data_IF_863268572402
#
_entry.id   IF_863268572402
#
_cell.length_a   1.000
_cell.length_b   1.000
_cell.length_c   1.000
_cell.angle_alpha   90.00
_cell.angle_beta   90.00
_cell.angle_gamma   90.00
#
_symmetry.space_group_name_H-M   'P 1'
#
loop_
_entity.id
_entity.type
_entity.pdbx_description
1 polymer ?
#
# COMPACT_ATOMS: atom_id res chain seq x y z
N UNK A 1 17.09 -11.24 9.25
CA UNK A 1 17.04 -11.97 8.27
C UNK A 1 15.95 -11.60 7.54
N UNK A 2 16.58 -10.87 6.12
CA UNK A 2 16.00 -10.07 4.92
C UNK A 2 15.19 -11.42 4.52
N UNK A 3 14.08 -12.28 4.40
CA UNK A 3 12.94 -12.77 4.05
C UNK A 3 12.93 -11.79 2.54
N UNK A 4 14.19 -12.91 1.56
CA UNK A 4 13.70 -12.31 0.05
C UNK A 4 12.70 -12.57 -0.35
N UNK A 5 11.43 -11.58 -0.44
CA UNK A 5 10.18 -11.84 -1.36
C UNK A 5 10.46 -12.29 -2.72
N UNK A 6 10.34 -13.69 -3.47
CA UNK A 6 10.78 -13.68 -4.54
C UNK A 6 9.05 -13.75 -5.53
N UNK A 7 9.24 -12.88 -6.41
CA UNK A 7 7.99 -13.20 -7.57
C UNK A 7 8.24 -14.42 -8.53
N UNK A 8 8.01 -15.64 -8.52
CA UNK A 8 7.75 -16.75 -8.58
C UNK A 8 6.65 -16.20 -10.44
N UNK A 9 7.43 -17.13 -11.56
CA UNK A 9 6.49 -16.91 -12.56
C UNK A 9 7.46 -16.04 -14.18
N UNK A 10 7.78 -16.64 -14.99
CA UNK A 10 8.03 -16.47 -16.16
C UNK A 10 7.34 -15.79 -17.15
N UNK A 11 6.02 -16.03 -17.14
CA UNK A 11 4.98 -15.99 -18.02
C UNK A 11 5.13 -14.57 -18.61
N UNK A 12 4.95 -13.88 -19.76
CA UNK A 12 5.08 -12.66 -20.79
C UNK A 12 3.65 -11.63 -19.36
N UNK A 13 2.41 -12.19 -18.97
CA UNK A 13 2.18 -10.85 -18.65
C UNK A 13 3.03 -10.43 -17.30
N UNK A 14 3.51 -11.73 -16.43
CA UNK A 14 4.61 -11.51 -15.23
C UNK A 14 5.70 -10.50 -15.35
N UNK A 15 6.03 -10.74 -16.49
CA UNK A 15 6.87 -10.38 -16.86
C UNK A 15 7.20 -8.52 -17.32
N UNK A 16 5.93 -8.50 -17.81
CA UNK A 16 5.69 -7.05 -17.73
C UNK A 16 5.51 -6.38 -17.17
N UNK A 17 5.03 -6.59 -16.11
CA UNK A 17 4.72 -6.16 -14.88
C UNK A 17 5.50 -6.03 -14.03
N UNK A 18 6.75 -6.57 -13.90
CA UNK A 18 7.79 -7.01 -13.08
C UNK A 18 8.74 -5.52 -13.94
N UNK A 19 9.27 -5.30 -14.98
CA UNK A 19 9.53 -4.32 -15.50
C UNK A 19 9.23 -3.00 -15.67
N UNK A 20 8.31 -2.98 -15.60
CA UNK A 20 7.01 -1.85 -14.96
C UNK A 20 7.36 -1.61 -13.68
N UNK A 21 7.36 -2.53 -12.64
CA UNK A 21 7.44 -2.08 -11.00
C UNK A 21 8.88 -1.31 -11.17
N UNK A 22 9.83 -1.99 -12.00
CA UNK A 22 11.15 -1.67 -11.56
C UNK A 22 11.81 -0.20 -12.35
N UNK A 23 10.87 -0.07 -13.34
CA UNK A 23 11.23 1.31 -14.34
C UNK A 23 10.31 2.32 -13.02
N UNK A 24 9.16 2.09 -12.71
CA UNK A 24 8.75 3.36 -11.87
C UNK A 24 9.57 3.08 -10.03
N UNK A 25 10.14 2.39 -9.75
CA UNK A 25 11.25 2.10 -8.51
C UNK A 25 11.33 3.37 -8.19
N UNK A 26 12.65 4.28 -8.59
CA UNK A 26 13.23 4.98 -8.79
C UNK A 26 12.84 6.64 -8.61
N UNK A 27 11.09 6.36 -9.08
CA UNK A 27 10.17 7.53 -8.88
C UNK A 27 9.41 7.75 -7.48
N UNK A 28 9.29 9.30 -7.15
CA UNK A 28 8.43 9.49 -5.55
C UNK A 28 6.99 8.95 -6.10
N UNK A 29 5.92 9.07 -7.36
CA UNK A 29 5.43 8.69 -7.68
C UNK A 29 4.61 7.67 -6.92
N UNK A 30 3.48 7.87 -6.88
CA UNK A 30 1.76 6.99 -6.25
C UNK A 30 1.84 5.68 -7.15
N UNK A 31 1.94 4.26 -6.87
CA UNK A 31 1.75 3.48 -7.70
C UNK A 31 0.63 2.97 -7.48
N UNK A 32 -0.15 2.65 -7.85
CA UNK A 32 -1.69 1.74 -7.88
C UNK A 32 -1.69 0.37 -8.32
N UNK A 33 -1.21 -0.87 -7.47
CA UNK A 33 -1.29 -2.02 -7.94
C UNK A 33 -3.08 -2.55 -7.65
N UNK A 34 -3.18 -3.06 -8.95
CA UNK A 34 -4.80 -3.53 -9.35
C UNK A 34 -4.41 -4.68 -9.47
N UNK A 35 -5.47 -5.55 -9.25
CA UNK A 35 -5.31 -7.59 -9.44
C UNK A 35 -6.32 -8.28 -8.07
N UNK A 36 -6.87 -9.20 -8.41
CA UNK A 36 -7.88 -9.99 -7.69
C UNK A 36 -6.65 -10.20 -6.50
N UNK A 37 -7.91 -10.72 -5.66
CA UNK A 37 -7.05 -11.07 -4.48
C UNK A 37 -5.94 -12.47 -4.50
N UNK A 38 -4.81 -12.33 -4.03
CA UNK A 38 -3.82 -13.54 -4.05
C UNK A 38 -3.03 -13.53 -5.47
N UNK A 39 -3.16 -12.31 -6.14
CA UNK A 39 -2.05 -11.90 -7.63
C UNK A 39 -0.82 -11.20 -7.26
N UNK A 40 -0.41 -10.91 -5.90
CA UNK A 40 0.98 -11.30 -5.00
C UNK A 40 1.68 -9.68 -5.26
N UNK A 41 0.17 -8.75 -5.31
CA UNK A 41 0.27 -7.28 -4.86
C UNK A 41 1.51 -7.01 -3.46
N UNK A 42 1.42 -7.61 -2.58
CA UNK A 42 2.30 -7.15 -1.75
C UNK A 42 4.04 -7.70 -2.05
N UNK A 43 4.06 -8.62 -2.59
CA UNK A 43 5.20 -8.78 -3.67
C UNK A 43 5.91 -7.71 -4.71
N UNK A 44 5.03 -7.20 -5.01
CA UNK A 44 5.27 -6.04 -5.94
C UNK A 44 5.61 -4.60 -5.33
N UNK A 45 4.73 -4.85 -4.27
CA UNK A 45 5.18 -3.51 -3.57
C UNK A 45 6.49 -3.33 -2.82
N UNK A 46 6.70 -5.32 -2.42
CA UNK A 46 8.37 -5.49 -1.83
C UNK A 46 9.30 -4.94 -3.37
N UNK A 47 9.20 -5.70 -4.35
CA UNK A 47 10.01 -5.53 -5.36
C UNK A 47 10.05 -4.06 -5.75
N UNK A 48 9.12 -3.28 -5.72
CA UNK A 48 9.36 -1.58 -5.90
C UNK A 48 10.15 -0.80 -4.80
N UNK A 49 10.04 -1.42 -3.44
CA UNK A 49 10.76 -0.30 -2.37
C UNK A 49 12.12 -1.29 -2.59
N UNK A 50 12.65 -2.51 -2.92
CA UNK A 50 13.72 -2.89 -2.89
C UNK A 50 14.84 -2.60 -4.23
N UNK A 51 13.58 -2.35 -5.14
CA UNK A 51 14.45 -1.65 -6.47
C UNK A 51 14.43 0.22 -6.21
N UNK A 52 14.09 0.55 -5.23
CA UNK A 52 13.78 2.19 -5.07
C UNK A 52 15.25 2.65 -4.00
N UNK A 53 15.45 3.81 -4.27
CA UNK A 53 16.45 4.52 -3.52
C UNK A 53 16.26 4.20 -1.91
N UNK A 54 14.82 4.54 -1.55
CA UNK A 54 14.49 3.77 -0.51
C UNK A 54 14.55 2.44 0.10
N UNK A 55 15.86 1.27 -0.65
CA UNK A 55 15.66 0.01 0.03
C UNK A 55 16.20 -0.02 1.12
N UNK A 56 16.88 0.83 1.56
CA UNK A 56 17.28 0.56 2.79
C UNK A 56 16.92 1.20 3.80
N UNK A 57 15.89 1.97 3.96
CA UNK A 57 14.50 2.61 4.89
C UNK A 57 13.51 1.86 5.15
N UNK A 58 12.55 2.06 6.03
CA UNK A 58 11.48 1.34 6.37
C UNK A 58 10.82 0.98 5.32
N UNK A 59 10.17 -0.20 5.54
CA UNK A 59 8.99 -1.20 4.74
C UNK A 59 7.66 -1.17 5.18
N UNK A 60 6.46 -0.53 5.43
CA UNK A 60 5.58 -0.38 6.33
C UNK A 60 4.09 -0.78 5.38
N UNK A 61 3.63 -2.23 5.96
CA UNK A 61 2.67 -2.41 5.38
C UNK A 61 0.97 -2.83 6.02
N UNK A 62 0.17 -2.04 5.55
CA UNK A 62 -1.07 -2.21 6.38
C UNK A 62 -2.57 -2.67 5.51
N UNK A 63 -3.62 -3.74 6.00
CA UNK A 63 -4.69 -3.77 4.94
C UNK A 63 -5.32 -3.20 5.72
N UNK A 64 -6.36 -2.20 4.69
CA UNK A 64 -7.45 -1.04 4.68
C UNK A 64 -8.45 -1.89 5.38
N UNK A 65 -8.64 -3.35 5.08
CA UNK A 65 -9.30 -4.20 5.15
C UNK A 65 -9.63 -4.89 6.19
N UNK A 66 -8.35 -5.22 6.72
CA UNK A 66 -8.42 -6.27 8.09
C UNK A 66 -8.58 -5.77 9.16
N UNK A 67 -8.63 -3.88 9.67
CA UNK A 67 -8.93 -3.75 10.79
C UNK A 67 -10.19 -2.67 11.03
N UNK A 68 -10.71 -2.28 12.09
CA UNK A 68 -12.55 -1.51 12.43
C UNK A 68 -11.93 -0.15 12.15
N UNK A 69 -12.48 0.58 11.16
CA UNK A 69 -12.30 2.36 10.84
C UNK A 69 -11.01 2.73 12.07
N UNK A 70 -11.39 2.85 13.53
CA UNK A 70 -11.33 3.07 14.21
C UNK A 70 -9.60 2.81 14.75
N UNK A 71 -10.08 1.73 14.64
CA UNK A 71 -8.01 0.96 14.89
C UNK A 71 -7.71 1.09 14.02
N UNK A 72 -7.69 1.34 12.43
CA UNK A 72 -7.37 1.32 11.28
C UNK A 72 -6.29 2.91 11.45
N UNK A 73 -7.39 3.84 12.13
CA UNK A 73 -7.16 5.48 12.19
C UNK A 73 -5.94 5.77 13.12
N UNK A 74 -6.05 4.92 14.15
CA UNK A 74 -5.04 5.11 15.05
C UNK A 74 -3.49 4.08 14.92
N UNK A 75 -3.72 3.13 14.04
CA UNK A 75 -2.51 2.47 13.49
C UNK A 75 -2.40 3.45 12.44
N UNK A 76 -2.66 4.14 11.52
CA UNK A 76 -2.24 5.26 10.57
C UNK A 76 -1.44 6.26 11.06
N UNK A 77 -2.37 7.15 11.71
CA UNK A 77 -1.98 8.86 12.05
C UNK A 77 -1.72 8.84 13.37
N UNK A 78 -1.51 7.62 14.56
CA UNK A 78 -0.91 7.55 15.59
C UNK A 78 -1.76 8.31 16.76
N UNK A 79 -1.77 8.85 18.15
CA UNK A 79 -2.19 9.08 18.98
C UNK A 79 -1.64 9.88 20.01
N UNK A 80 -1.80 10.56 20.51
CA UNK A 80 -1.19 10.97 21.97
C UNK A 80 -2.00 10.77 23.14
N UNK A 81 -1.36 11.05 24.77
CA UNK A 81 -1.72 10.58 25.51
C UNK A 81 -2.93 11.31 25.79
N UNK A 82 -4.23 10.82 26.21
CA UNK A 82 -5.74 10.95 26.39
C UNK A 82 -6.82 11.51 25.35
N UNK A 83 -6.18 10.88 23.98
CA UNK A 83 -6.68 11.01 22.87
C UNK A 83 -8.38 10.19 22.97
N UNK A 84 -8.08 9.38 23.88
CA UNK A 84 -9.40 8.67 23.61
C UNK A 84 -9.56 7.64 24.82
N UNK A 85 -10.34 7.09 25.15
CA UNK A 85 -10.53 6.11 26.99
C UNK A 85 -9.62 5.25 26.13
N UNK A 86 -8.53 4.97 27.27
CA UNK A 86 -7.37 3.66 27.21
C UNK A 86 -5.82 4.49 26.52
N UNK A 87 -5.88 5.39 26.22
CA UNK A 87 -5.02 5.95 25.72
C UNK A 87 -3.82 6.19 26.54
N UNK A 88 -3.22 5.58 27.27
CA UNK A 88 -2.21 5.73 28.34
C UNK A 88 -1.37 6.16 28.36
N UNK A 89 -0.55 6.20 26.85
CA UNK A 89 0.66 6.40 26.66
C UNK A 89 0.14 6.67 24.88
N UNK A 90 1.26 7.94 24.41
CA UNK A 90 1.59 8.48 22.82
C UNK A 90 2.01 7.38 21.88
N UNK A 91 1.42 6.62 21.27
CA UNK A 91 1.64 6.38 20.05
C UNK A 91 2.01 6.45 18.59
N UNK A 92 3.52 6.41 18.22
CA UNK A 92 3.33 6.80 16.71
C UNK A 92 3.16 5.83 15.74
N UNK A 93 2.38 6.10 14.52
CA UNK A 93 1.53 5.77 13.39
C UNK A 93 2.58 5.29 12.49
N UNK A 94 1.64 4.40 11.50
CA UNK A 94 2.45 4.21 10.64
C UNK A 94 3.12 5.04 9.76
N UNK A 95 2.33 6.06 9.63
CA UNK A 95 3.23 7.14 8.61
C UNK A 95 4.58 7.71 9.11
N UNK A 96 4.37 7.92 10.18
CA UNK A 96 5.84 8.48 11.09
C UNK A 96 6.35 7.40 11.12
N UNK A 97 6.63 5.74 11.09
CA UNK A 97 6.98 5.01 11.20
C UNK A 97 7.97 4.51 9.58
N UNK A 98 7.12 5.28 8.31
CA UNK A 98 7.19 5.27 7.42
C UNK A 98 8.60 6.10 6.45
N UNK A 99 8.75 7.34 7.79
CA UNK A 99 9.04 8.09 6.99
C UNK A 99 10.91 8.20 6.55
N UNK A 100 10.47 8.27 5.35
CA UNK A 100 11.65 8.13 4.06
C UNK A 100 11.65 7.16 3.51
N UNK A 101 10.80 6.15 4.15
CA UNK A 101 10.64 5.17 3.67
C UNK A 101 9.47 4.75 2.90
N UNK A 102 8.63 3.76 2.62
CA UNK A 102 7.61 3.17 2.19
C UNK A 102 6.38 2.66 2.49
N UNK A 103 5.50 3.05 2.26
CA UNK A 103 4.28 2.38 3.20
C UNK A 103 3.20 2.07 1.78
N UNK A 104 2.42 0.74 2.38
CA UNK A 104 1.88 -0.01 1.57
C UNK A 104 0.59 0.18 2.18
N UNK A 105 -0.25 0.32 1.00
CA UNK A 105 -1.62 0.35 1.86
C UNK A 105 -2.11 -0.79 0.73
N UNK A 106 -2.61 -1.76 1.03
CA UNK A 106 -3.26 -2.89 1.05
C UNK A 106 -5.27 -2.88 1.09
N UNK A 107 -5.90 -3.43 -0.32
CA UNK A 107 -7.24 -3.01 -0.02
C UNK A 107 -7.99 -1.36 0.02
N UNK A 108 -7.51 -0.80 -0.74
CA UNK A 108 -7.18 1.07 -0.15
C UNK A 108 -9.24 1.12 -0.69
N UNK A 109 -9.64 0.10 -1.55
CA UNK A 109 -10.92 0.68 -1.65
C UNK A 109 -11.86 0.08 -0.75
N UNK A 110 -11.47 -0.40 0.58
CA UNK A 110 -12.07 -0.32 1.84
C UNK A 110 -11.66 0.69 2.44
N UNK A 111 -11.35 1.88 2.22
CA UNK A 111 -11.31 2.70 3.01
C UNK A 111 -12.85 3.57 3.09
N UNK A 112 -13.01 3.87 4.56
CA UNK A 112 -14.66 4.86 4.17
C UNK A 112 -14.30 6.43 3.92
N UNK A 113 -15.21 6.82 3.44
CA UNK A 113 -15.44 8.29 3.05
C UNK A 113 -14.19 9.30 3.96
N UNK A 114 -14.73 9.31 5.10
CA UNK A 114 -13.93 10.02 6.37
C UNK A 114 -12.11 9.90 6.54
N UNK A 115 -11.99 8.90 6.18
CA UNK A 115 -10.38 8.21 5.92
C UNK A 115 -9.87 8.83 4.85
N UNK A 116 -10.90 8.51 3.52
CA UNK A 116 -10.07 8.65 2.62
C UNK A 116 -9.74 10.29 2.75
N UNK A 117 -10.41 11.24 3.22
CA UNK A 117 -10.34 12.44 3.04
C UNK A 117 -8.93 13.09 4.00
N UNK A 118 -8.40 12.28 5.21
CA UNK A 118 -7.64 12.09 6.10
C UNK A 118 -6.30 11.76 5.14
N UNK A 119 -6.45 10.72 4.18
CA UNK A 119 -5.74 9.86 3.11
C UNK A 119 -4.78 11.17 2.28
N UNK A 120 -6.04 11.85 1.52
CA UNK A 120 -5.86 12.72 0.73
C UNK A 120 -4.71 13.82 1.25
N UNK A 121 -5.37 14.57 2.11
CA UNK A 121 -4.17 15.67 2.80
C UNK A 121 -2.97 15.29 3.40
N UNK A 122 -2.92 13.82 3.94
CA UNK A 122 -1.34 13.72 3.97
C UNK A 122 -0.56 13.41 2.74
N UNK A 123 -1.43 12.79 1.66
CA UNK A 123 -0.68 12.74 0.67
C UNK A 123 -0.54 14.24 -0.41
N UNK A 124 -1.23 14.94 0.08
CA UNK A 124 -1.19 16.40 -0.39
C UNK A 124 -0.06 17.41 0.14
N UNK A 125 -0.03 17.17 1.10
CA UNK A 125 0.48 18.39 2.52
C UNK A 125 1.92 17.43 3.34
N UNK A 126 2.17 16.27 2.85
CA UNK A 126 3.20 15.49 3.37
C UNK A 126 2.89 16.06 4.91
N UNK A 127 2.31 16.32 5.11
CA UNK A 127 2.12 16.54 7.01
C UNK A 127 0.48 16.26 7.47
N UNK A 128 0.37 15.36 8.53
CA UNK A 128 -0.39 15.15 9.59
C UNK A 128 -0.51 15.77 11.13
N UNK A 129 -1.89 15.62 11.70
CA UNK A 129 -1.83 15.68 13.13
C UNK A 129 -2.27 14.12 13.96
N UNK A 130 -1.91 13.94 15.06
CA UNK A 130 -2.11 12.91 15.43
C UNK A 130 -3.57 12.77 16.60
N UNK A 131 -3.87 11.60 16.51
CA UNK A 131 -5.60 11.80 17.05
C UNK A 131 -5.13 12.10 18.94
N UNK A 132 -5.95 13.54 18.78
CA UNK A 132 -6.04 14.03 20.20
C UNK A 132 -4.99 15.02 20.41
N UNK A 133 -3.94 15.31 19.32
CA UNK A 133 -2.73 16.22 19.11
C UNK A 133 -3.01 17.34 18.14
N UNK A 134 -2.53 18.41 18.79
CA UNK A 134 -2.20 19.83 17.80
C UNK A 134 -0.92 19.79 16.71
N UNK A 135 -0.35 19.08 16.91
CA UNK A 135 1.15 19.06 16.58
C UNK A 135 1.18 18.93 15.31
N UNK A 136 1.75 19.47 14.21
CA UNK A 136 1.23 19.13 12.70
C UNK A 136 3.18 18.19 12.79
N UNK A 137 3.05 17.09 12.21
CA UNK A 137 3.89 15.81 11.89
C UNK A 137 4.22 16.26 9.81
N UNK A 138 5.68 16.66 9.97
CA UNK A 138 5.61 16.02 8.39
C UNK A 138 6.46 14.99 8.16
N UNK A 139 6.03 14.12 7.15
CA UNK A 139 6.61 13.07 6.67
C UNK A 139 7.07 13.35 5.18
N UNK A 140 8.27 12.46 5.13
CA UNK A 140 7.92 12.33 3.28
C UNK A 140 8.43 10.35 3.49
N UNK A 141 6.96 10.36 2.84
CA UNK A 141 6.60 8.46 2.41
C UNK A 141 6.16 8.39 0.80
N UNK A 142 6.63 7.66 0.62
CA UNK A 142 6.73 6.75 -0.96
C UNK A 142 5.25 6.07 -0.65
N UNK A 143 4.50 6.34 -1.12
CA UNK A 143 2.84 5.34 -1.16
C UNK A 143 3.05 4.58 -2.13
N UNK A 144 2.41 3.29 -1.96
CA UNK A 144 2.14 1.89 -3.04
C UNK A 144 1.13 1.88 -2.53
N UNK A 145 -0.25 2.03 -3.21
CA UNK A 145 -1.41 1.19 -3.45
C UNK A 145 -1.92 0.29 -3.13
N UNK A 146 -2.97 -1.05 -3.59
CA UNK A 146 -3.40 -1.74 -3.61
C UNK A 146 -4.93 -2.13 -3.76
N UNK A 147 -5.67 -2.44 -4.25
CA UNK A 147 -6.68 -3.30 -4.81
C UNK A 147 -7.35 -3.83 -5.38
N UNK A 148 -8.32 -5.02 -5.03
CA UNK A 148 -9.17 -5.88 -6.08
C UNK A 148 -10.32 -4.88 -6.83
N UNK A 149 -10.70 -4.04 -6.75
CA UNK A 149 -11.94 -3.33 -6.76
C UNK A 149 -11.87 -2.57 -7.85
N UNK A 150 -12.78 -1.82 -8.81
CA UNK A 150 -12.66 -1.27 -9.99
C UNK A 150 -12.69 0.07 -9.25
N UNK A 151 -11.52 0.75 -9.08
CA UNK A 151 -12.14 2.10 -8.07
C UNK A 151 -12.84 3.56 -9.09
N UNK A 152 -13.04 3.05 -10.23
CA UNK A 152 -13.40 4.36 -11.40
C UNK A 152 -15.49 3.84 -11.20
N UNK A 153 -15.65 2.75 -10.96
CA UNK A 153 -16.37 2.32 -10.74
C UNK A 153 -17.34 2.56 -9.32
N UNK A 154 -16.45 2.43 -8.37
CA UNK A 154 -16.44 3.21 -7.17
C UNK A 154 -16.78 4.54 -6.79
N UNK A 155 -15.35 4.75 -7.54
CA UNK A 155 -15.80 6.57 -7.75
C UNK A 155 -17.33 7.36 -8.68
N UNK A 156 -17.66 6.56 -9.31
CA UNK A 156 -19.48 6.78 -10.08
C UNK A 156 -20.09 6.52 -9.07
N UNK A 157 -20.06 5.83 -7.95
CA UNK A 157 -21.30 4.73 -7.21
C UNK A 157 -20.88 5.69 -6.16
N UNK A 158 -20.01 6.87 -5.89
CA UNK A 158 -19.95 8.19 -4.98
C UNK A 158 -19.31 7.40 -3.60
N UNK A 159 -18.77 5.79 -3.35
CA UNK A 159 -18.11 5.08 -2.45
C UNK A 159 -16.61 5.52 -2.40
N UNK A 160 -15.90 5.73 -3.09
CA UNK A 160 -14.50 6.74 -3.51
C UNK A 160 -14.66 8.07 -3.75
N UNK A 161 -13.57 8.70 -3.22
CA UNK A 161 -13.62 10.28 -3.61
C UNK A 161 -12.66 10.51 -4.98
N UNK A 162 -13.21 10.95 -6.37
CA UNK A 162 -12.61 11.21 -6.84
C UNK A 162 -10.78 11.89 -7.06
N UNK A 163 -10.67 13.22 -6.18
CA UNK A 163 -9.73 13.49 -5.77
C UNK A 163 -8.68 12.78 -5.24
N UNK A 164 -9.25 11.67 -4.39
CA UNK A 164 -7.80 10.32 -3.92
C UNK A 164 -7.55 9.69 -4.85
N UNK A 165 -8.75 8.94 -5.79
CA UNK A 165 -8.37 8.35 -7.07
C UNK A 165 -7.08 9.17 -7.79
N UNK A 166 -7.46 10.42 -8.60
CA UNK A 166 -6.73 10.95 -9.30
C UNK A 166 -5.66 11.02 -8.14
N UNK A 167 -5.18 11.11 -7.45
CA UNK A 167 -3.70 11.54 -6.47
C UNK A 167 -3.17 9.85 -6.38
N UNK A 168 -3.96 8.87 -6.22
CA UNK A 168 -3.15 7.45 -5.98
C UNK A 168 -2.92 6.83 -7.52
N UNK A 169 -3.54 6.95 -8.52
CA UNK A 169 -3.50 6.30 -9.90
C UNK A 169 -2.55 7.14 -10.45
N UNK A 170 -1.59 7.46 -9.79
CA UNK A 170 -0.45 8.20 -10.70
C UNK A 170 0.33 6.96 -11.92
N UNK A 171 0.67 6.09 -11.35
CA UNK A 171 1.13 4.70 -11.82
C UNK A 171 -0.15 3.97 -11.88
N UNK A 172 -0.31 2.67 -12.32
CA UNK A 172 -0.86 1.75 -12.37
C UNK A 172 -0.63 0.94 -12.83
N UNK A 173 -0.30 -0.30 -11.92
CA UNK A 173 -0.23 -1.86 -12.43
C UNK A 173 -0.88 -2.78 -12.37
N UNK A 174 -1.59 -3.00 -13.40
CA UNK A 174 -2.36 -4.55 -13.51
C UNK A 174 -1.98 -5.85 -13.35
N UNK A 175 -1.87 -6.52 -12.18
CA UNK A 175 -1.26 -7.58 -11.66
C UNK A 175 -2.62 -8.78 -12.98
N UNK A 176 -1.82 -9.70 -13.33
CA UNK A 176 -2.52 -10.77 -14.22
C UNK A 176 -3.10 -11.84 -13.25
N UNK A 177 -4.34 -12.15 -13.40
CA UNK A 177 -4.86 -13.10 -12.54
C UNK A 177 -4.12 -14.98 -12.82
N UNK A 178 -4.49 -16.00 -11.90
CA UNK A 178 -3.20 -16.86 -11.98
C UNK A 178 -3.85 -17.64 -13.27
N UNK A 179 -5.19 -17.74 -13.49
CA UNK A 179 -5.76 -18.30 -14.71
C UNK A 179 -5.10 -17.27 -16.32
N UNK A 180 -4.45 -16.70 -15.97
CA UNK A 180 -4.07 -16.03 -17.15
C UNK A 180 -2.15 -16.17 -17.51
N UNK A 181 -2.05 -16.84 -16.38
CA UNK A 181 -0.40 -17.24 -15.99
C UNK A 181 -0.31 -19.07 -15.98
N UNK A 182 -1.00 -19.68 -16.57
CA UNK A 182 -1.01 -21.04 -16.86
C UNK A 182 0.31 -21.57 -16.67
N UNK A 183 1.70 -20.79 -17.86
CA UNK A 183 3.08 -21.37 -17.53
C UNK A 183 3.51 -21.12 -16.42
N UNK A 184 3.30 -20.87 -15.30
CA UNK A 184 3.61 -20.30 -14.21
C UNK A 184 3.32 -21.43 -13.35
N UNK A 185 2.58 -21.91 -13.51
CA UNK A 185 1.44 -22.92 -12.50
C UNK A 185 3.00 -23.73 -11.81
N UNK A 186 3.51 -24.53 -12.84
CA UNK A 186 4.27 -25.33 -12.62
C UNK A 186 5.56 -25.06 -11.48
N UNK A 187 5.82 -23.61 -11.74
CA UNK A 187 7.06 -22.88 -11.22
C UNK A 187 6.23 -22.62 -9.46
N UNK A 188 5.21 -22.44 -9.56
CA UNK A 188 4.29 -21.67 -8.25
C UNK A 188 4.52 -23.16 -7.33
N UNK A 189 3.71 -24.38 -7.83
CA UNK A 189 3.81 -25.64 -7.18
C UNK A 189 5.53 -25.71 -6.93
N UNK A 190 6.17 -26.03 -7.73
CA UNK A 190 7.79 -26.67 -7.35
C UNK A 190 8.18 -25.11 -6.30
N UNK A 191 7.80 -24.22 -6.14
CA UNK A 191 8.29 -23.17 -5.19
C UNK A 191 7.74 -23.62 -3.92
N UNK A 192 6.42 -23.69 -3.77
CA UNK A 192 5.63 -23.87 -2.83
C UNK A 192 5.96 -25.43 -1.76
N UNK A 193 6.05 -26.72 -2.25
CA UNK A 193 6.77 -27.82 -2.34
C UNK A 193 7.75 -28.07 -1.62
N UNK A 194 9.21 -26.99 -2.03
CA UNK A 194 10.42 -26.78 -1.52
C UNK A 194 10.29 -25.82 -0.48
N UNK A 195 9.14 -25.18 0.01
CA UNK A 195 8.86 -24.28 0.89
C UNK A 195 8.29 -24.86 2.63
N UNK A 196 7.67 -26.41 1.92
CA UNK A 196 6.94 -26.82 3.23
C UNK A 196 8.03 -28.37 2.98
#
# INVERSE_FOLDING_TARGET
YQQRYTIVGESEPIRKCIKMAEKVADSKATVLLNGESGTGKELFAHLIHDRSKRQNNSFVSVSCGALPTSILERELFGHEKGAFTGADTQKIGLFEAAHKGTLFLDEIGELPLDMQVKLLRVIQEEEFIRLGGTETIKVDVRLVTATNRDLEKEVREGSFRQDLYYRINVIKIALPPLREKLGDISDLLTYFLKKH
#
